data_IF_594928809831
#
_entry.id   IF_594928809831
#
_cell.length_a   1.000
_cell.length_b   1.000
_cell.length_c   1.000
_cell.angle_alpha   90.00
_cell.angle_beta   90.00
_cell.angle_gamma   90.00
#
_symmetry.space_group_name_H-M   'P 1'
#
loop_
_entity.id
_entity.type
_entity.pdbx_description
1 polymer ?
#
# COMPACT_ATOMS: atom_id res chain seq x y z
N UNK A 1 -2.13 -26.43 2.73
CA UNK A 1 -1.90 -26.38 1.46
C UNK A 1 -1.92 -25.01 1.09
N UNK A 2 -2.90 -24.00 1.02
CA UNK A 2 -2.65 -22.75 0.81
C UNK A 2 -1.77 -22.01 1.64
N UNK A 3 -1.84 -21.71 3.06
CA UNK A 3 -0.17 -20.91 3.19
C UNK A 3 0.74 -21.33 3.04
N UNK A 4 1.07 -23.19 3.15
CA UNK A 4 2.49 -23.59 1.89
C UNK A 4 2.75 -23.40 0.80
N UNK A 5 2.11 -22.96 -0.19
CA UNK A 5 1.74 -22.42 -1.80
C UNK A 5 2.17 -21.00 -1.12
N UNK A 6 1.34 -20.32 -0.54
CA UNK A 6 2.14 -18.88 -0.50
C UNK A 6 3.10 -18.61 0.66
N UNK A 7 3.96 -19.90 0.96
CA UNK A 7 5.44 -19.37 1.38
C UNK A 7 6.74 -19.87 0.89
N UNK A 8 5.82 -20.63 -0.09
CA UNK A 8 7.30 -21.68 -0.90
C UNK A 8 6.94 -20.93 -1.76
N UNK A 9 6.32 -19.71 -2.79
CA UNK A 9 6.12 -18.85 -3.53
C UNK A 9 7.35 -17.95 -3.76
N UNK A 10 8.48 -18.07 -4.58
CA UNK A 10 9.44 -17.57 -5.13
C UNK A 10 9.19 -16.01 -5.27
N UNK A 11 10.10 -15.09 -5.10
CA UNK A 11 10.35 -13.63 -5.34
C UNK A 11 9.57 -13.42 -6.63
N UNK A 12 10.14 -13.28 -7.50
CA UNK A 12 9.36 -13.37 -8.72
C UNK A 12 8.57 -13.50 -9.14
N UNK A 13 7.72 -14.79 -8.53
CA UNK A 13 6.11 -14.88 -8.89
C UNK A 13 5.41 -14.25 -7.79
N UNK A 14 5.56 -13.45 -6.65
CA UNK A 14 5.37 -12.91 -6.23
C UNK A 14 4.56 -11.62 -6.85
N UNK A 15 5.88 -11.58 -7.28
CA UNK A 15 6.09 -9.58 -8.24
C UNK A 15 4.99 -9.96 -9.41
N UNK A 16 5.05 -11.12 -10.28
CA UNK A 16 4.01 -11.64 -11.37
C UNK A 16 2.59 -11.52 -10.63
N UNK A 17 2.62 -11.87 -9.66
CA UNK A 17 1.20 -12.00 -9.00
C UNK A 17 0.77 -10.80 -8.85
N UNK A 18 1.29 -10.04 -8.06
CA UNK A 18 1.48 -8.41 -7.56
C UNK A 18 0.93 -7.61 -9.22
N UNK A 19 1.87 -7.71 -10.43
CA UNK A 19 1.60 -7.17 -11.34
C UNK A 19 0.05 -7.35 -12.66
N UNK A 20 -0.61 -8.75 -12.06
CA UNK A 20 -1.96 -9.58 -12.25
C UNK A 20 -2.55 -8.81 -11.16
N UNK A 21 -2.65 -8.72 -10.34
CA UNK A 21 -3.70 -8.50 -9.82
C UNK A 21 -3.68 -6.15 -9.60
N UNK A 22 -2.40 -5.81 -9.70
CA UNK A 22 -2.86 -4.68 -10.16
C UNK A 22 -3.31 -4.36 -11.62
N UNK A 23 -3.39 -5.11 -12.75
CA UNK A 23 -4.06 -5.25 -14.17
C UNK A 23 -5.43 -5.09 -13.77
N UNK A 24 -6.26 -6.04 -12.72
CA UNK A 24 -7.07 -6.18 -12.35
C UNK A 24 -7.53 -5.37 -11.62
N UNK A 25 -6.63 -4.60 -10.80
CA UNK A 25 -7.57 -3.34 -10.35
C UNK A 25 -7.70 -1.94 -11.31
N UNK A 26 -6.93 -2.39 -12.30
CA UNK A 26 -6.82 -1.07 -13.66
C UNK A 26 -7.93 -1.25 -14.54
N UNK A 27 -8.23 -2.81 -14.25
CA UNK A 27 -9.48 -2.90 -15.23
C UNK A 27 -10.45 -2.27 -14.97
N UNK A 28 -10.71 -2.26 -13.09
CA UNK A 28 -11.55 -1.53 -12.87
C UNK A 28 -12.00 0.18 -12.24
N UNK A 29 -10.72 0.26 -12.09
CA UNK A 29 -10.28 1.90 -11.38
C UNK A 29 -10.12 2.52 -12.46
N UNK A 30 -9.59 2.22 -13.98
CA UNK A 30 -8.96 2.93 -14.62
C UNK A 30 -7.63 3.00 -14.16
N UNK A 31 -6.20 3.00 -15.44
CA UNK A 31 -5.12 2.76 -15.62
C UNK A 31 -4.23 3.53 -14.39
N UNK A 32 -3.28 3.41 -14.03
CA UNK A 32 -2.57 4.02 -13.07
C UNK A 32 -1.85 5.13 -13.25
N UNK A 33 -2.14 6.08 -12.54
CA UNK A 33 -1.74 7.51 -12.61
C UNK A 33 -0.45 7.47 -12.90
N UNK A 34 0.43 8.27 -13.62
CA UNK A 34 1.99 8.53 -14.22
C UNK A 34 1.98 9.99 -14.72
N UNK A 35 3.28 10.05 -14.30
CA UNK A 35 4.07 11.36 -14.66
C UNK A 35 5.57 11.12 -14.48
N UNK A 36 6.22 11.79 -15.41
CA UNK A 36 7.85 11.40 -15.22
C UNK A 36 8.26 11.87 -13.89
N UNK A 37 7.82 12.91 -13.64
CA UNK A 37 8.24 14.16 -11.77
C UNK A 37 7.91 13.45 -10.96
N UNK A 38 6.87 12.50 -11.16
CA UNK A 38 5.79 11.89 -9.90
C UNK A 38 6.50 10.61 -9.73
N UNK A 39 6.89 10.46 -10.93
CA UNK A 39 7.31 8.82 -10.50
C UNK A 39 8.74 8.78 -10.18
N UNK A 40 9.46 9.74 -10.04
CA UNK A 40 10.60 9.92 -9.19
C UNK A 40 10.63 10.51 -7.84
N UNK A 41 9.22 10.77 -7.54
CA UNK A 41 9.02 11.20 -6.47
C UNK A 41 8.47 10.08 -5.64
N UNK A 42 7.78 9.37 -5.98
CA UNK A 42 6.99 7.85 -5.68
C UNK A 42 8.51 6.70 -5.24
N UNK A 43 9.23 6.77 -5.97
CA UNK A 43 10.48 5.94 -5.95
C UNK A 43 11.27 6.33 -4.74
N UNK A 44 11.42 7.60 -4.59
CA UNK A 44 12.42 8.19 -3.09
C UNK A 44 11.19 7.67 -1.78
N UNK A 45 9.95 7.90 -2.13
CA UNK A 45 9.16 7.77 -0.77
C UNK A 45 8.63 5.72 -0.50
N UNK A 46 8.75 4.87 -2.25
CA UNK A 46 8.68 3.65 -1.70
C UNK A 46 10.13 3.50 -1.49
N UNK A 47 11.53 3.86 -1.43
CA UNK A 47 12.79 3.53 -0.74
C UNK A 47 12.86 3.70 0.52
N UNK A 48 12.00 4.89 1.16
CA UNK A 48 12.15 4.87 2.79
C UNK A 48 11.08 4.25 3.43
N UNK A 49 9.95 4.14 2.81
CA UNK A 49 9.04 3.53 3.78
C UNK A 49 8.80 1.90 3.04
N UNK A 50 9.19 1.19 1.90
CA UNK A 50 9.08 0.23 1.79
C UNK A 50 10.31 -0.58 1.85
N UNK A 51 11.31 -0.14 1.48
CA UNK A 51 12.82 -0.49 1.34
C UNK A 51 12.84 -1.14 0.04
N UNK A 52 13.97 -1.92 0.08
CA UNK A 52 14.67 -2.13 -1.70
C UNK A 52 13.57 -3.69 -1.86
N UNK A 53 12.94 -2.74 -3.46
CA UNK A 53 12.46 -3.23 -4.05
C UNK A 53 10.47 -3.23 -3.83
N UNK A 54 10.22 -2.25 -2.72
CA UNK A 54 8.92 -1.82 -2.91
C UNK A 54 8.59 -0.76 -3.64
N UNK A 55 7.20 -0.60 -4.24
CA UNK A 55 6.72 0.29 -5.41
C UNK A 55 5.84 0.82 -5.10
N UNK A 56 5.21 1.80 -5.07
CA UNK A 56 4.29 2.39 -5.01
C UNK A 56 3.81 2.63 -6.38
N UNK A 57 2.12 2.69 -6.19
CA UNK A 57 1.52 2.87 -7.62
C UNK A 57 -0.06 3.70 -7.42
N UNK A 58 -0.32 4.55 -7.64
CA UNK A 58 -0.96 5.48 -7.71
C UNK A 58 -2.50 5.11 -8.97
N UNK A 59 -3.58 4.63 -8.26
CA UNK A 59 -4.74 4.62 -8.83
C UNK A 59 -5.90 5.23 -8.60
N UNK A 60 -6.87 5.50 -9.66
CA UNK A 60 -8.23 6.46 -9.40
C UNK A 60 -8.74 5.40 -8.60
N UNK A 61 -9.55 6.43 -7.78
CA UNK A 61 -10.27 5.57 -6.91
C UNK A 61 -11.33 7.35 -5.85
N UNK A 62 -12.00 6.21 -4.92
CA UNK A 62 -12.98 7.01 -4.21
C UNK A 62 -12.80 7.41 -2.62
N UNK A 63 -11.56 6.73 -2.68
CA UNK A 63 -11.71 7.07 -0.79
C UNK A 63 -10.07 7.23 -0.69
N UNK A 64 -9.47 7.36 0.44
CA UNK A 64 -8.27 7.61 0.95
C UNK A 64 -7.67 6.17 1.58
N UNK A 65 -6.90 5.30 0.60
CA UNK A 65 -6.87 3.62 0.83
C UNK A 65 -5.88 3.28 0.22
N UNK A 66 -4.72 2.57 0.69
CA UNK A 66 -3.36 1.95 0.62
C UNK A 66 -3.66 0.24 0.45
N UNK A 67 -3.47 -0.29 -0.74
CA UNK A 67 -3.55 -1.42 -0.44
C UNK A 67 -1.97 -2.38 -0.96
N UNK A 68 -1.69 -2.97 -0.29
CA UNK A 68 -0.37 -3.68 0.14
C UNK A 68 -0.53 -4.94 -0.87
N UNK A 69 -0.13 -5.41 -2.03
CA UNK A 69 0.05 -6.79 -3.01
C UNK A 69 1.28 -7.69 -3.02
N UNK A 70 1.30 -8.63 -3.69
CA UNK A 70 2.22 -9.58 -3.60
C UNK A 70 3.17 -8.82 -4.21
N UNK A 71 4.63 -9.05 -4.10
CA UNK A 71 5.62 -8.73 -4.23
C UNK A 71 6.14 -7.37 -3.87
N UNK A 72 5.36 -6.64 -3.05
CA UNK A 72 6.42 -5.41 -2.32
C UNK A 72 5.37 -4.00 -3.24
N UNK A 73 4.64 -4.15 -3.71
CA UNK A 73 3.85 -3.32 -4.48
C UNK A 73 2.73 -3.14 -3.79
N UNK A 74 2.55 -1.35 -3.12
CA UNK A 74 1.69 -0.84 -2.56
C UNK A 74 0.54 -0.06 -3.70
N UNK A 75 -0.30 -0.28 -3.88
CA UNK A 75 -1.64 0.77 -4.52
C UNK A 75 -1.91 1.53 -3.90
N UNK A 76 -2.18 3.11 -3.97
CA UNK A 76 -2.63 3.98 -3.24
C UNK A 76 -3.53 5.04 -4.09
N UNK A 77 -5.05 4.91 -3.53
CA UNK A 77 -6.12 5.80 -3.73
C UNK A 77 -5.20 7.45 -4.51
N UNK A 78 -5.53 8.05 -5.68
CA UNK A 78 -5.25 9.46 -5.93
C UNK A 78 -5.86 10.06 -4.81
N UNK A 79 -6.56 9.67 -4.00
CA UNK A 79 -7.13 10.96 -2.82
C UNK A 79 -6.22 11.58 -1.67
N UNK A 80 -5.15 10.37 -1.72
CA UNK A 80 -4.27 10.55 -0.46
C UNK A 80 -2.85 11.37 -1.10
N UNK A 81 -2.86 11.80 -2.47
CA UNK A 81 -2.15 12.90 -2.67
C UNK A 81 -2.45 14.20 -2.82
N UNK A 82 -4.04 13.77 -3.47
CA UNK A 82 -4.64 15.16 -4.17
C UNK A 82 -5.48 15.88 -3.28
N UNK A 83 -6.09 15.53 -2.06
CA UNK A 83 -6.88 15.79 -0.98
C UNK A 83 -6.17 16.62 0.30
N UNK A 84 -5.23 16.38 0.28
CA UNK A 84 -3.87 16.34 1.59
C UNK A 84 -2.49 17.53 1.30
N UNK A 85 -2.37 18.17 1.69
CA UNK A 85 -1.41 19.02 1.60
C UNK A 85 0.15 19.16 2.22
N UNK A 86 0.42 17.57 2.71
CA UNK A 86 1.83 17.05 3.35
C UNK A 86 1.57 15.84 2.66
N UNK A 87 2.85 15.03 2.35
CA UNK A 87 2.86 13.51 1.94
C UNK A 87 2.85 12.83 3.39
N UNK A 88 3.20 13.52 4.60
CA UNK A 88 3.18 12.35 5.55
C UNK A 88 1.58 11.66 5.34
N UNK A 89 0.68 12.38 5.26
CA UNK A 89 -0.60 11.78 5.21
C UNK A 89 -0.55 10.23 4.46
N UNK A 90 -0.41 10.33 3.07
CA UNK A 90 0.21 8.95 1.70
C UNK A 90 1.35 8.03 2.65
N UNK A 91 2.52 8.70 2.84
CA UNK A 91 3.43 8.03 4.17
C UNK A 91 2.97 7.13 4.90
N UNK A 92 2.02 7.77 5.94
CA UNK A 92 1.50 6.89 6.78
C UNK A 92 0.39 5.86 6.29
N UNK A 93 -0.43 5.81 5.43
CA UNK A 93 -1.14 5.02 4.64
C UNK A 93 -0.55 4.04 3.87
N UNK A 94 0.81 4.70 3.50
CA UNK A 94 1.62 3.07 3.18
C UNK A 94 2.27 2.95 4.07
N UNK A 95 2.80 3.05 5.00
CA UNK A 95 3.31 2.23 6.23
C UNK A 95 2.15 1.13 6.89
N UNK A 96 1.12 1.81 6.95
CA UNK A 96 0.06 1.39 7.71
C UNK A 96 -0.54 -0.33 6.65
N UNK A 97 -0.52 0.13 5.32
CA UNK A 97 -0.85 -1.04 4.42
C UNK A 97 0.64 -1.93 4.40
N UNK A 98 1.79 -1.80 4.66
CA UNK A 98 2.84 -2.53 4.51
C UNK A 98 3.14 -3.24 6.03
N UNK A 99 2.34 -2.33 7.17
CA UNK A 99 2.58 -3.55 8.37
C UNK A 99 1.36 -4.28 8.16
N UNK A 100 0.14 -4.27 8.07
CA UNK A 100 -1.09 -4.76 7.57
C UNK A 100 -0.56 -5.99 7.33
N UNK A 101 0.39 -6.28 5.98
CA UNK A 101 0.78 -6.85 4.93
C UNK A 101 1.67 -7.56 5.76
N UNK A 102 2.67 -7.70 6.61
CA UNK A 102 3.43 -8.25 7.51
C UNK A 102 2.62 -9.59 8.51
N UNK A 103 1.75 -8.56 8.68
CA UNK A 103 0.79 -9.67 9.88
C UNK A 103 -0.20 -10.52 9.26
N UNK A 104 -0.75 -10.16 7.65
CA UNK A 104 -1.37 -11.06 6.90
C UNK A 104 -0.86 -10.60 5.37
N UNK A 105 0.67 -11.38 4.90
CA UNK A 105 0.44 -11.60 3.43
C UNK A 105 -0.14 -11.95 2.36
N UNK A 106 0.11 -10.88 1.60
CA UNK A 106 -0.89 -10.49 0.54
C UNK A 106 -1.30 -11.88 -0.48
N UNK A 107 -0.37 -12.34 -0.60
CA UNK A 107 -0.35 -13.83 -1.30
C UNK A 107 -1.46 -14.65 -0.91
N UNK A 108 -1.08 -15.02 1.03
CA UNK A 108 -2.04 -15.92 2.06
C UNK A 108 -3.26 -15.38 1.80
N UNK A 109 -3.66 -14.48 2.61
CA UNK A 109 -4.82 -13.85 2.14
C UNK A 109 -5.28 -13.90 0.68
N UNK A 110 -5.39 -13.60 -0.20
CA UNK A 110 -5.45 -14.44 -1.46
C UNK A 110 -5.91 -15.65 -1.80
N UNK A 111 -4.92 -16.50 -1.42
CA UNK A 111 -5.37 -17.80 -1.71
C UNK A 111 -5.90 -18.31 -0.81
N UNK A 112 -5.78 -17.56 0.71
CA UNK A 112 -7.14 -18.48 1.59
C UNK A 112 -8.77 -18.25 0.95
N UNK A 113 -8.58 -16.85 -0.14
CA UNK A 113 -10.47 -16.72 -0.32
C UNK A 113 -10.29 -17.49 -1.74
N UNK A 114 -9.59 -17.65 -2.37
CA UNK A 114 -9.37 -18.42 -3.73
C UNK A 114 -9.47 -20.03 -3.59
N UNK A 115 -9.03 -20.47 -2.38
CA UNK A 115 -9.28 -21.81 -2.19
C UNK A 115 -8.28 -23.04 -2.83
N UNK A 116 -8.34 -24.14 -2.44
CA UNK A 116 -7.55 -25.17 -2.69
C UNK A 116 -7.37 -25.04 -4.55
N UNK A 117 -8.43 -24.77 -5.38
CA UNK A 117 -7.80 -24.85 -6.41
C UNK A 117 -6.99 -24.02 -7.30
N UNK A 118 -6.60 -22.78 -6.82
CA UNK A 118 -5.81 -21.77 -7.02
C UNK A 118 -4.71 -21.60 -6.58
N UNK A 119 -4.43 -22.44 -5.16
CA UNK A 119 -3.47 -23.03 -4.88
C UNK A 119 -2.68 -24.03 -5.46
N UNK A 120 -3.36 -25.09 -6.10
CA UNK A 120 -3.04 -25.77 -7.16
C UNK A 120 -2.09 -25.54 -7.98
N UNK A 121 -3.30 -24.71 -8.80
CA UNK A 121 -2.68 -24.01 -10.18
C UNK A 121 -1.29 -23.45 -9.71
N UNK A 122 -1.46 -22.38 -8.70
CA UNK A 122 0.08 -21.87 -8.70
C UNK A 122 1.18 -22.45 -7.97
N UNK A 123 1.07 -23.45 -7.54
CA UNK A 123 1.88 -25.04 -7.64
C UNK A 123 2.17 -25.52 -8.29
N UNK A 124 1.45 -25.94 -9.21
CA UNK A 124 1.50 -26.48 -10.51
C UNK A 124 2.06 -26.14 -11.83
N UNK A 125 1.47 -24.85 -11.95
CA UNK A 125 1.46 -23.82 -12.93
C UNK A 125 2.04 -21.91 -12.86
N UNK A 126 2.47 -22.12 -11.60
CA UNK A 126 3.27 -21.21 -11.11
C UNK A 126 2.48 -19.58 -11.48
N UNK A 127 0.92 -19.65 -11.95
CA UNK A 127 0.21 -18.43 -11.94
C UNK A 127 -0.85 -19.24 -11.62
N UNK A 128 -2.03 -17.67 -11.17
CA UNK A 128 -3.28 -17.84 -10.96
C UNK A 128 -4.20 -17.32 -12.12
N UNK A 129 -5.35 -18.22 -12.25
CA UNK A 129 -6.38 -17.43 -13.05
C UNK A 129 -6.68 -16.46 -13.25
N UNK A 130 -6.77 -15.56 -14.44
CA UNK A 130 -7.21 -14.37 -14.13
C UNK A 130 -8.32 -13.58 -13.59
N UNK A 131 -9.39 -14.81 -13.68
CA UNK A 131 -10.79 -15.24 -12.92
C UNK A 131 -10.58 -14.99 -11.23
N UNK A 132 -9.27 -15.34 -10.63
CA UNK A 132 -9.60 -15.64 -9.59
C UNK A 132 -8.70 -14.19 -8.95
N UNK A 133 -7.71 -13.61 -9.72
CA UNK A 133 -7.39 -11.78 -9.46
C UNK A 133 -8.57 -11.51 -9.68
N UNK A 134 -9.02 -10.79 -10.75
CA UNK A 134 -10.33 -10.12 -10.52
C UNK A 134 -11.45 -10.21 -9.74
N UNK A 135 -11.48 -11.64 -9.09
CA UNK A 135 -12.60 -12.22 -8.03
C UNK A 135 -11.96 -10.81 -6.38
N UNK A 136 -10.25 -11.23 -6.58
CA UNK A 136 -9.94 -11.02 -5.18
C UNK A 136 -9.51 -9.12 -5.34
N UNK A 137 -9.38 -8.67 -6.80
CA UNK A 137 -9.44 -7.30 -6.50
C UNK A 137 -10.84 -6.34 -6.35
N UNK A 138 -11.66 -7.50 -6.36
CA UNK A 138 -13.38 -6.80 -6.02
C UNK A 138 -13.31 -6.79 -4.77
N UNK A 139 -12.79 -7.63 -4.30
CA UNK A 139 -13.18 -7.93 -2.63
C UNK A 139 -11.85 -6.70 -2.01
N UNK A 140 -10.68 -6.46 -2.07
CA UNK A 140 -9.86 -5.60 -2.02
C UNK A 140 -10.64 -3.90 -1.82
N UNK A 141 -11.35 -4.17 -3.11
CA UNK A 141 -12.11 -2.32 -3.06
C UNK A 141 -13.40 -2.54 -2.07
N UNK A 142 -14.18 -4.04 -1.81
CA UNK A 142 -15.60 -3.94 -1.17
C UNK A 142 -14.92 -3.84 0.13
N UNK A 143 -13.81 -4.04 0.58
CA UNK A 143 -13.19 -4.40 2.59
C UNK A 143 -12.86 -2.93 2.52
N UNK A 144 -12.95 -2.92 3.79
CA UNK A 144 -12.44 -2.01 4.65
C UNK A 144 -10.49 -1.96 4.73
N UNK A 145 -9.98 -0.66 4.69
CA UNK A 145 -8.66 -1.40 4.86
C UNK A 145 -8.11 -2.09 6.32
N UNK A 146 -7.58 -3.17 6.08
CA UNK A 146 -7.07 -3.40 7.24
C UNK A 146 -6.44 -2.52 8.40
N UNK A 147 -6.79 -2.29 9.77
CA UNK A 147 -5.93 -1.50 10.65
C UNK A 147 -4.66 -2.06 11.60
N UNK A 148 -3.59 -1.95 11.30
CA UNK A 148 -2.76 -2.48 11.99
C UNK A 148 -2.99 -2.42 13.22
N UNK A 149 -1.80 -3.54 14.02
CA UNK A 149 -1.63 -2.91 15.71
C UNK A 149 -1.12 -1.32 15.91
N UNK A 150 -1.64 -0.79 16.92
CA UNK A 150 -1.00 0.93 16.89
C UNK A 150 0.65 0.06 17.33
N UNK A 151 1.12 -0.73 18.20
CA UNK A 151 2.89 -0.88 18.54
C UNK A 151 3.22 -1.46 17.26
N UNK A 152 3.05 -2.19 16.31
CA UNK A 152 4.14 -2.15 15.05
C UNK A 152 4.00 -0.97 14.45
N UNK A 153 2.73 -0.45 14.40
CA UNK A 153 2.57 0.89 13.40
C UNK A 153 3.78 1.76 13.64
N UNK A 154 3.36 2.48 14.72
CA UNK A 154 4.88 3.00 15.92
C UNK A 154 6.33 2.78 15.62
N UNK A 155 6.65 1.43 15.30
CA UNK A 155 7.87 1.28 15.20
C UNK A 155 8.15 1.31 13.86
N UNK A 156 7.12 0.99 13.22
CA UNK A 156 7.00 1.28 11.06
C UNK A 156 7.54 2.61 11.14
N UNK A 157 6.58 3.90 11.72
CA UNK A 157 6.87 5.30 11.64
C UNK A 157 8.38 5.46 12.36
N UNK A 158 8.86 4.75 13.54
CA UNK A 158 10.01 5.29 13.82
C UNK A 158 10.93 5.17 12.87
N UNK A 159 10.94 3.55 12.14
CA UNK A 159 11.82 3.15 11.34
C UNK A 159 12.20 4.06 10.44
N UNK A 160 11.31 4.36 9.40
CA UNK A 160 11.27 5.43 8.88
C UNK A 160 11.29 6.96 8.86
N UNK A 161 11.76 7.18 10.34
CA UNK A 161 11.49 8.61 10.81
C UNK A 161 10.67 9.91 10.38
N UNK A 162 9.03 8.99 10.29
CA UNK A 162 7.87 9.92 9.70
C UNK A 162 7.15 10.33 11.09
N UNK A 163 6.88 11.22 11.02
CA UNK A 163 5.25 11.80 12.27
C UNK A 163 4.33 10.68 12.03
N UNK A 164 3.92 10.32 13.00
CA UNK A 164 2.30 8.82 13.04
C UNK A 164 0.84 10.56 13.38
N UNK A 165 1.51 11.53 13.31
CA UNK A 165 0.42 12.55 13.54
C UNK A 165 -0.62 12.99 12.10
N UNK A 166 -0.12 13.09 11.21
CA UNK A 166 -0.98 13.43 10.19
C UNK A 166 -1.59 12.39 9.83
N UNK A 167 -0.77 10.86 9.76
CA UNK A 167 -1.75 9.41 9.51
C UNK A 167 -2.64 9.50 10.33
N UNK A 168 -2.84 9.51 11.96
CA UNK A 168 -4.03 9.27 12.45
C UNK A 168 -4.43 10.39 13.03
N UNK A 169 -4.95 11.92 12.14
CA UNK A 169 -5.91 12.99 12.37
C UNK A 169 -6.36 12.64 11.14
N UNK A 170 -5.83 12.12 9.99
CA UNK A 170 -6.71 11.74 8.75
C UNK A 170 -7.60 10.29 8.76
N UNK A 171 -7.12 9.25 9.48
CA UNK A 171 -7.79 8.56 9.99
C UNK A 171 -9.20 9.54 11.08
N UNK A 172 -9.14 10.27 11.71
CA UNK A 172 -10.04 10.32 12.67
C UNK A 172 -9.56 11.97 12.73
N UNK A 173 -10.01 13.24 12.59
CA UNK A 173 -9.94 14.25 13.10
C UNK A 173 -9.97 14.65 14.69
N UNK A 174 -10.81 14.00 15.37
CA UNK A 174 -11.24 14.26 16.29
C UNK A 174 -9.64 13.64 17.20
N UNK A 175 -9.04 12.84 16.68
CA UNK A 175 -7.90 11.90 17.68
C UNK A 175 -8.42 10.51 18.45
N UNK A 176 -9.51 10.73 18.60
CA UNK A 176 -10.45 10.24 19.48
C UNK A 176 -10.06 8.35 19.39
N UNK A 177 -10.29 7.80 18.38
CA UNK A 177 -9.44 6.70 17.74
C UNK A 177 -8.36 6.18 17.76
N UNK A 178 -7.66 7.50 17.14
CA UNK A 178 -6.08 7.45 17.14
C UNK A 178 -5.38 8.07 18.05
N UNK A 179 -5.76 8.28 19.26
CA UNK A 179 -5.08 8.78 20.70
C UNK A 179 -3.32 8.17 20.93
N UNK A 180 -3.57 6.67 20.37
CA UNK A 180 -2.19 6.12 21.05
C UNK A 180 -1.19 6.56 19.74
N UNK A 181 -1.61 6.86 19.10
CA UNK A 181 -0.62 7.20 17.41
C UNK A 181 0.04 8.81 17.62
N UNK A 182 -1.05 9.39 17.87
CA UNK A 182 -0.80 10.95 18.50
C UNK A 182 -0.05 11.29 19.98
N UNK A 183 -0.16 10.49 21.06
CA UNK A 183 0.33 10.94 22.02
C UNK A 183 2.10 9.87 21.87
N UNK A 184 2.13 9.04 21.02
CA UNK A 184 3.10 7.73 21.05
C UNK A 184 4.22 8.21 19.79
N UNK A 185 3.85 9.69 18.80
CA UNK A 185 4.31 10.15 17.78
C UNK A 185 5.74 10.12 17.91
N UNK A 186 6.28 9.39 16.83
CA UNK A 186 8.34 8.85 16.85
C UNK A 186 8.45 10.22 16.49
N UNK A 187 7.88 10.95 15.57
CA UNK A 187 8.91 12.27 15.20
C UNK A 187 7.68 13.61 15.93
N UNK A 188 7.84 14.15 16.96
CA UNK A 188 6.88 15.38 17.59
C UNK A 188 7.26 16.36 16.46
N UNK A 189 8.29 16.82 16.32
CA UNK A 189 9.20 17.87 15.39
C UNK A 189 8.57 17.98 13.85
N UNK A 190 8.07 16.92 13.23
CA UNK A 190 8.02 16.32 12.07
C UNK A 190 9.28 15.44 11.39
N UNK A 191 8.92 14.80 10.14
CA UNK A 191 9.43 14.21 9.28
C UNK A 191 10.88 14.41 9.31
N UNK A 192 11.61 13.85 10.00
CA UNK A 192 13.28 14.22 9.56
C UNK A 192 14.29 13.02 8.89
N UNK A 193 14.92 13.24 8.15
CA UNK A 193 14.72 14.74 7.02
C UNK A 193 13.45 14.62 6.30
N UNK A 194 12.84 15.59 5.58
CA UNK A 194 11.76 15.99 4.72
C UNK A 194 11.35 14.52 4.28
N UNK A 195 10.23 14.58 3.61
CA UNK A 195 9.56 13.27 3.23
C UNK A 195 10.13 13.21 1.51
N UNK A 196 9.50 14.31 0.97
CA UNK A 196 9.84 15.08 -0.38
C UNK A 196 10.12 16.43 0.17
N UNK A 197 10.71 17.12 -1.04
CA UNK A 197 10.34 18.39 -1.03
C UNK A 197 9.30 18.95 -2.10
N UNK A 198 8.81 20.54 -1.90
CA UNK A 198 7.61 21.01 -2.13
C UNK A 198 7.07 20.91 -3.67
N UNK A 199 8.23 20.66 -4.70
CA UNK A 199 8.45 20.86 -5.97
C UNK A 199 7.80 18.94 -6.21
N UNK A 200 8.58 17.98 -5.83
CA UNK A 200 8.20 16.48 -6.11
C UNK A 200 6.66 16.41 -5.14
N UNK A 201 6.64 16.97 -4.24
CA UNK A 201 5.09 16.60 -3.58
C UNK A 201 3.82 17.65 -4.61
N UNK A 202 4.16 18.67 -5.39
CA UNK A 202 3.14 19.04 -5.91
C UNK A 202 2.99 18.38 -7.35
N UNK A 203 4.26 17.79 -8.11
CA UNK A 203 3.94 16.85 -9.12
C UNK A 203 3.47 15.75 -8.93
N UNK A 204 3.00 15.26 -7.55
CA UNK A 204 2.39 14.36 -7.06
C UNK A 204 0.61 14.38 -7.13
N UNK A 205 0.45 15.73 -6.65
CA UNK A 205 -0.46 16.25 -6.80
C UNK A 205 -1.62 16.23 -8.07
N UNK A 206 -0.65 16.50 -9.04
CA UNK A 206 -0.58 16.44 -10.44
C UNK A 206 -0.96 15.44 -11.48
N UNK A 207 -0.17 14.12 -10.40
CA UNK A 207 -0.07 12.71 -10.72
C UNK A 207 -1.30 12.14 -11.60
N UNK A 208 -2.64 12.67 -11.93
CA UNK A 208 -3.54 11.91 -12.81
C UNK A 208 -4.52 13.06 -13.38
N UNK A 209 -3.68 14.70 -13.46
CA UNK A 209 -4.41 15.10 -14.03
C UNK A 209 -3.41 15.32 -15.92
N UNK A 210 -2.55 14.39 -16.25
CA UNK A 210 -1.95 14.23 -17.74
C UNK A 210 -2.25 13.02 -18.30
#
# INVERSE_FOLDING_TARGET
>A
IERHAAEAAPAALRARIGDGLLAALEARLGPACRSPEAERALDALARRLLGPGGRIVVLPGAAPVALALPGGVVAVSHVLVEEHEIPEVLAGHVLAARVAAEAEPPLRRLLAEAGLPAALALLTRGALPAGTLAAHARRLLAAPAPTPPDEALLAAFAAAGVSARPYAFARDVTGESTLALIEADPAPGGSTPPLLDDGAWVALQGICGG
#
